data_IF_678450225264
#
_entry.id   IF_678450225264
#
_cell.length_a   1.000
_cell.length_b   1.000
_cell.length_c   1.000
_cell.angle_alpha   90.00
_cell.angle_beta   90.00
_cell.angle_gamma   90.00
#
_symmetry.space_group_name_H-M   'P 1'
#
loop_
_entity.id
_entity.type
_entity.pdbx_description
1 polymer ?
2 non-polymer ?
3 water ?
#
# COMPACT_ATOMS: atom_id res chain seq x y z
N UNK A 11 13.68 -0.68 -1.01
CA UNK A 11 12.65 0.08 -1.87
C UNK A 11 12.27 1.32 -1.14
N UNK A 12 12.06 2.34 -1.94
CA UNK A 12 11.72 3.68 -1.51
C UNK A 12 10.20 3.78 -1.66
N UNK A 13 9.55 4.12 -0.55
CA UNK A 13 8.12 4.25 -0.46
C UNK A 13 7.73 5.47 0.41
N UNK A 14 6.70 6.21 -0.01
CA UNK A 14 6.00 7.20 0.82
C UNK A 14 4.82 6.53 1.47
N UNK A 15 4.68 6.73 2.78
CA UNK A 15 3.48 6.32 3.52
C UNK A 15 2.67 7.55 3.87
N UNK A 16 1.43 7.55 3.46
CA UNK A 16 0.47 8.65 3.72
C UNK A 16 -0.62 8.07 4.65
N UNK A 17 -0.64 8.48 5.90
CA UNK A 17 -1.61 7.91 6.85
C UNK A 17 -2.58 8.96 7.16
N UNK A 18 -3.83 8.71 6.82
CA UNK A 18 -4.90 9.65 7.06
C UNK A 18 -5.74 9.29 8.28
N UNK A 19 -5.69 8.02 8.61
CA UNK A 19 -6.36 7.44 9.79
C UNK A 19 -5.54 7.68 11.07
N UNK A 20 -6.20 8.13 12.13
CA UNK A 20 -5.49 8.49 13.37
C UNK A 20 -5.56 7.36 14.42
N UNK A 21 -6.16 6.25 14.03
CA UNK A 21 -6.30 5.14 14.96
C UNK A 21 -5.04 4.33 15.14
N UNK A 22 -5.01 3.63 16.28
CA UNK A 22 -3.87 2.83 16.76
C UNK A 22 -3.46 1.74 15.81
N UNK A 23 -4.42 0.99 15.30
CA UNK A 23 -4.04 -0.10 14.38
C UNK A 23 -3.48 0.48 13.04
N UNK A 24 -4.08 1.58 12.56
CA UNK A 24 -3.46 2.37 11.45
C UNK A 24 -2.02 2.75 11.77
N UNK A 25 -1.81 3.36 12.92
CA UNK A 25 -0.41 3.71 13.33
C UNK A 25 0.54 2.52 13.24
N UNK A 26 -0.03 1.37 13.54
CA UNK A 26 0.71 0.14 13.62
C UNK A 26 1.06 -0.41 12.24
N UNK A 27 0.15 -0.18 11.30
CA UNK A 27 0.38 -0.54 9.94
C UNK A 27 1.52 0.33 9.39
N UNK A 28 1.47 1.60 9.66
CA UNK A 28 2.47 2.53 9.21
C UNK A 28 3.86 2.14 9.68
N UNK A 29 3.92 1.83 10.97
CA UNK A 29 5.14 1.37 11.63
C UNK A 29 5.70 0.08 11.03
N UNK A 30 4.83 -0.88 10.82
CA UNK A 30 5.21 -2.15 10.21
C UNK A 30 5.79 -1.94 8.77
N UNK A 31 5.08 -1.14 7.99
CA UNK A 31 5.51 -0.89 6.62
C UNK A 31 6.89 -0.21 6.63
N UNK A 32 7.04 0.70 7.56
CA UNK A 32 8.15 1.66 7.54
C UNK A 32 9.46 1.05 7.97
N UNK A 33 9.36 -0.10 8.64
CA UNK A 33 10.52 -0.85 9.15
C UNK A 33 11.00 -1.72 8.04
N UNK A 34 10.22 -1.80 6.98
CA UNK A 34 10.57 -2.69 5.88
C UNK A 34 10.91 -1.98 4.58
N UNK A 35 10.83 -0.66 4.59
CA UNK A 35 11.08 0.16 3.41
C UNK A 35 12.06 1.27 3.73
N UNK A 36 12.40 2.08 2.73
CA UNK A 36 13.15 3.31 2.95
C UNK A 36 12.23 4.53 2.89
N UNK A 37 11.71 4.93 4.05
CA UNK A 37 10.72 6.00 4.11
C UNK A 37 11.22 7.25 3.38
N UNK A 38 10.41 7.74 2.48
CA UNK A 38 10.73 8.91 1.73
C UNK A 38 9.83 10.06 2.13
N UNK A 39 8.65 9.72 2.58
CA UNK A 39 7.82 10.63 3.27
C UNK A 39 6.85 9.86 4.08
N UNK A 40 6.57 10.36 5.26
CA UNK A 40 5.71 9.69 6.19
C UNK A 40 4.84 10.75 6.77
N UNK A 41 3.55 10.70 6.51
CA UNK A 41 2.66 11.71 7.03
C UNK A 41 1.27 11.62 6.43
N UNK A 42 0.53 12.73 6.48
CA UNK A 42 -0.91 12.72 6.14
C UNK A 42 -1.31 13.46 4.86
N UNK A 43 -0.31 14.04 4.20
CA UNK A 43 -0.49 14.84 2.96
C UNK A 43 -0.03 14.12 1.71
N UNK A 44 -1.01 13.83 0.88
CA UNK A 44 -0.81 13.05 -0.32
C UNK A 44 -0.10 13.84 -1.41
N UNK A 45 -0.23 15.16 -1.38
CA UNK A 45 0.39 16.03 -2.40
C UNK A 45 1.89 16.08 -2.14
N UNK A 46 2.22 16.07 -0.87
CA UNK A 46 3.60 16.13 -0.41
C UNK A 46 4.27 14.76 -0.56
N UNK A 47 3.49 13.68 -0.51
CA UNK A 47 4.07 12.34 -0.65
C UNK A 47 4.37 12.15 -2.13
N UNK A 48 3.45 12.64 -2.94
CA UNK A 48 3.62 12.65 -4.38
C UNK A 48 4.86 13.41 -4.79
N UNK A 49 5.21 14.41 -4.00
CA UNK A 49 6.33 15.26 -4.34
C UNK A 49 7.65 14.64 -3.93
N UNK A 50 7.66 14.00 -2.77
CA UNK A 50 8.84 13.23 -2.35
C UNK A 50 9.09 12.05 -3.30
N UNK A 51 8.02 11.50 -3.88
CA UNK A 51 8.12 10.33 -4.75
C UNK A 51 8.69 10.70 -6.13
N UNK A 52 8.20 11.79 -6.69
CA UNK A 52 8.62 12.27 -7.99
C UNK A 52 10.06 12.79 -7.90
N UNK A 53 10.41 13.33 -6.75
CA UNK A 53 11.74 13.89 -6.52
C UNK A 53 12.75 12.78 -6.42
N UNK A 54 12.32 11.75 -5.75
CA UNK A 54 13.15 10.64 -5.33
C UNK A 54 13.17 9.56 -6.41
N UNK A 55 12.35 9.78 -7.43
CA UNK A 55 11.96 8.73 -8.34
C UNK A 55 11.68 7.41 -7.61
N UNK A 56 10.96 7.47 -6.48
CA UNK A 56 10.47 6.26 -5.79
C UNK A 56 9.30 5.66 -6.54
N UNK A 57 9.09 4.34 -6.41
CA UNK A 57 8.03 3.63 -7.13
C UNK A 57 6.59 3.70 -6.55
N UNK A 58 6.38 3.96 -5.26
CA UNK A 58 5.03 3.82 -4.71
C UNK A 58 4.78 4.72 -3.56
N UNK A 59 3.51 5.12 -3.43
CA UNK A 59 2.92 5.67 -2.20
C UNK A 59 1.92 4.65 -1.69
N UNK A 60 2.01 4.29 -0.42
CA UNK A 60 1.01 3.46 0.29
C UNK A 60 0.12 4.36 1.16
N UNK A 61 -1.18 4.34 0.91
CA UNK A 61 -2.09 5.18 1.67
C UNK A 61 -2.91 4.34 2.61
N UNK A 62 -2.83 4.75 3.88
CA UNK A 62 -3.70 4.22 4.96
C UNK A 62 -4.82 5.24 5.14
N UNK A 63 -5.96 5.02 4.47
CA UNK A 63 -7.02 6.01 4.51
C UNK A 63 -7.79 5.97 5.81
N UNK A 64 -8.38 7.12 6.10
CA UNK A 64 -9.36 7.32 7.14
C UNK A 64 -10.45 6.21 7.04
N UNK A 65 -10.73 5.55 8.16
CA UNK A 65 -11.68 4.42 8.20
C UNK A 65 -11.01 3.05 8.31
N UNK A 66 -9.68 3.03 8.24
CA UNK A 66 -8.93 1.77 8.24
C UNK A 66 -9.08 0.99 9.56
N UNK A 67 -8.85 1.73 10.64
CA UNK A 67 -8.86 1.21 12.02
C UNK A 67 -10.28 0.69 12.43
N UNK A 68 -11.26 1.51 12.10
CA UNK A 68 -12.65 1.20 12.33
C UNK A 68 -13.15 -0.02 11.54
N UNK A 69 -12.71 -0.15 10.31
CA UNK A 69 -13.07 -1.32 9.55
C UNK A 69 -12.63 -2.53 10.33
N UNK A 70 -11.36 -2.58 10.65
CA UNK A 70 -10.78 -3.74 11.30
C UNK A 70 -11.43 -4.04 12.66
N UNK A 71 -11.94 -3.00 13.31
CA UNK A 71 -12.57 -3.16 14.63
C UNK A 71 -13.99 -3.68 14.46
N UNK A 72 -14.51 -3.45 13.27
CA UNK A 72 -15.85 -3.88 12.87
C UNK A 72 -15.87 -5.29 12.29
N UNK A 73 -14.71 -5.84 11.99
CA UNK A 73 -14.64 -7.17 11.38
C UNK A 73 -14.81 -7.05 9.87
N UNK A 74 -14.34 -5.93 9.37
CA UNK A 74 -14.39 -5.62 7.97
C UNK A 74 -12.96 -5.38 7.41
N UNK A 75 -12.73 -5.88 6.21
CA UNK A 75 -11.47 -5.63 5.52
C UNK A 75 -11.21 -4.13 5.49
N UNK A 76 -9.96 -3.75 5.80
CA UNK A 76 -9.56 -2.36 5.74
C UNK A 76 -9.00 -2.13 4.35
N UNK A 77 -9.22 -0.92 3.87
CA UNK A 77 -8.77 -0.48 2.56
C UNK A 77 -7.35 0.01 2.65
N UNK A 78 -6.52 -0.49 1.76
CA UNK A 78 -5.16 0.00 1.63
C UNK A 78 -4.91 0.33 0.14
N UNK A 79 -4.49 1.57 -0.16
CA UNK A 79 -4.19 1.92 -1.55
C UNK A 79 -2.71 2.08 -1.78
N UNK A 80 -2.33 1.64 -2.98
CA UNK A 80 -0.97 1.82 -3.52
C UNK A 80 -1.10 2.59 -4.78
N UNK A 81 -0.40 3.72 -4.85
CA UNK A 81 -0.22 4.48 -6.09
C UNK A 81 1.19 4.22 -6.59
N UNK A 82 1.27 3.66 -7.78
CA UNK A 82 2.55 3.30 -8.36
C UNK A 82 3.00 4.30 -9.36
N UNK A 83 4.30 4.56 -9.37
CA UNK A 83 4.90 5.53 -10.29
C UNK A 83 5.92 4.81 -11.16
N UNK A 84 5.40 4.35 -12.29
CA UNK A 84 6.21 3.69 -13.28
C UNK A 84 6.74 4.69 -14.29
N UNK A 85 8.04 4.66 -14.44
CA UNK A 85 8.74 5.51 -15.37
C UNK A 85 9.54 4.63 -16.29
N UNK A 86 8.93 3.55 -16.69
CA UNK A 86 9.64 2.50 -17.37
C UNK A 86 9.00 1.17 -17.07
N UNK A 87 9.25 0.24 -17.98
CA UNK A 87 8.61 -1.05 -17.96
C UNK A 87 9.65 -2.16 -17.97
N UNK A 88 10.65 -2.00 -17.09
CA UNK A 88 11.77 -2.94 -17.01
C UNK A 88 12.09 -3.57 -15.69
N UNK A 89 13.25 -4.17 -15.67
CA UNK A 89 13.62 -5.02 -14.57
C UNK A 89 13.42 -4.36 -13.21
N UNK A 90 13.70 -3.06 -13.13
CA UNK A 90 13.83 -2.38 -11.83
C UNK A 90 12.45 -2.19 -11.29
N UNK A 91 11.57 -1.87 -12.21
CA UNK A 91 10.15 -1.62 -11.94
C UNK A 91 9.44 -2.92 -11.52
N UNK A 92 9.81 -4.03 -12.17
CA UNK A 92 9.32 -5.39 -11.88
C UNK A 92 9.80 -5.80 -10.51
N UNK A 93 11.01 -5.41 -10.18
CA UNK A 93 11.58 -5.75 -8.87
C UNK A 93 10.89 -4.99 -7.75
N UNK A 94 10.61 -3.72 -7.99
CA UNK A 94 9.79 -2.92 -7.02
C UNK A 94 8.40 -3.44 -6.84
N UNK A 95 7.77 -3.75 -7.95
CA UNK A 95 6.41 -4.29 -7.89
C UNK A 95 6.30 -5.55 -7.07
N UNK A 96 7.11 -6.54 -7.41
CA UNK A 96 7.17 -7.79 -6.67
C UNK A 96 7.59 -7.62 -5.22
N UNK A 97 8.58 -6.78 -4.99
CA UNK A 97 9.09 -6.55 -3.61
C UNK A 97 8.08 -5.90 -2.71
N UNK A 98 7.41 -4.87 -3.19
CA UNK A 98 6.39 -4.14 -2.39
C UNK A 98 5.16 -5.03 -2.16
N UNK A 99 4.85 -5.85 -3.14
CA UNK A 99 3.73 -6.76 -2.99
C UNK A 99 3.98 -7.74 -1.86
N UNK A 100 5.18 -8.26 -1.89
CA UNK A 100 5.71 -9.12 -0.85
C UNK A 100 5.63 -8.46 0.51
N UNK A 101 5.88 -7.16 0.53
CA UNK A 101 5.83 -6.40 1.80
C UNK A 101 4.39 -6.24 2.31
N UNK A 102 3.43 -6.07 1.42
CA UNK A 102 2.04 -5.97 1.81
C UNK A 102 1.57 -7.31 2.45
N UNK A 103 2.06 -8.42 1.90
CA UNK A 103 1.70 -9.76 2.45
C UNK A 103 2.22 -9.81 3.83
N UNK A 104 3.42 -9.31 3.98
CA UNK A 104 4.08 -9.45 5.31
C UNK A 104 3.38 -8.59 6.38
N UNK A 105 2.79 -7.50 5.95
CA UNK A 105 2.06 -6.60 6.83
C UNK A 105 0.81 -7.28 7.40
N UNK A 106 0.25 -8.16 6.59
CA UNK A 106 -0.96 -8.81 6.97
C UNK A 106 -0.68 -9.69 8.16
N UNK A 107 0.46 -10.39 8.05
CA UNK A 107 1.00 -11.20 9.13
C UNK A 107 1.30 -10.34 10.41
N UNK A 108 1.85 -9.15 10.20
CA UNK A 108 2.22 -8.29 11.31
C UNK A 108 1.01 -7.59 11.91
N UNK A 109 -0.19 -7.90 11.44
CA UNK A 109 -1.41 -7.29 12.01
C UNK A 109 -2.18 -8.28 12.85
N UNK A 110 -1.79 -9.55 12.70
CA UNK A 110 -2.65 -10.66 13.06
C UNK A 110 -3.05 -10.73 14.52
N UNK A 111 -2.10 -10.48 15.41
CA UNK A 111 -2.33 -10.57 16.86
C UNK A 111 -3.42 -9.63 17.29
N UNK A 112 -3.63 -8.60 16.47
CA UNK A 112 -4.56 -7.56 16.83
C UNK A 112 -5.97 -7.98 16.39
N UNK A 113 -6.02 -9.05 15.67
CA UNK A 113 -7.29 -9.54 15.17
C UNK A 113 -7.75 -10.72 15.96
N UNK A 114 -7.03 -11.04 17.02
CA UNK A 114 -7.36 -12.23 17.82
C UNK A 114 -8.46 -11.93 18.82
N UNK A 115 -8.84 -10.66 18.89
CA UNK A 115 -9.66 -10.15 20.04
C UNK A 115 -11.18 -10.60 19.96
N UNK A 116 -11.86 -10.18 18.88
CA UNK A 116 -13.28 -10.52 18.57
C UNK A 116 -13.40 -11.80 17.74
N UNK A 117 -14.62 -12.35 17.67
CA UNK A 117 -14.98 -13.34 16.66
C UNK A 117 -15.31 -12.62 15.36
N UNK A 118 -15.80 -11.38 15.51
CA UNK A 118 -16.01 -10.49 14.36
C UNK A 118 -14.80 -10.51 13.42
N UNK A 119 -13.62 -10.63 14.03
CA UNK A 119 -12.35 -10.31 13.37
C UNK A 119 -11.65 -11.50 12.76
N UNK A 120 -12.27 -12.67 12.81
CA UNK A 120 -11.55 -13.94 12.66
C UNK A 120 -11.26 -14.29 11.23
N UNK A 121 -12.14 -13.83 10.34
CA UNK A 121 -11.95 -13.91 8.84
C UNK A 121 -10.72 -13.13 8.45
N UNK A 122 -10.69 -11.96 9.10
CA UNK A 122 -9.69 -10.96 8.74
C UNK A 122 -8.28 -11.51 8.92
N UNK A 123 -8.20 -12.57 9.68
CA UNK A 123 -6.94 -13.19 9.95
C UNK A 123 -6.24 -13.50 8.67
N UNK A 124 -6.95 -14.18 7.78
CA UNK A 124 -6.40 -14.61 6.53
C UNK A 124 -6.45 -13.55 5.46
N UNK A 125 -7.38 -12.64 5.58
CA UNK A 125 -7.61 -11.69 4.55
C UNK A 125 -8.10 -10.39 5.11
N UNK A 126 -7.18 -9.62 5.64
CA UNK A 126 -7.52 -8.48 6.45
C UNK A 126 -7.63 -7.25 5.61
N UNK A 127 -7.04 -7.25 4.42
CA UNK A 127 -6.87 -6.01 3.67
C UNK A 127 -7.59 -6.06 2.33
N UNK A 128 -8.22 -4.95 1.96
CA UNK A 128 -8.66 -4.75 0.60
C UNK A 128 -7.76 -3.75 -0.15
N UNK A 129 -6.82 -4.33 -0.91
CA UNK A 129 -5.78 -3.60 -1.68
C UNK A 129 -6.29 -3.00 -2.99
N UNK A 130 -6.37 -1.67 -3.01
CA UNK A 130 -6.68 -0.89 -4.22
C UNK A 130 -5.40 -0.30 -4.82
N UNK A 131 -5.20 -0.51 -6.13
CA UNK A 131 -3.94 -0.08 -6.76
C UNK A 131 -4.21 0.85 -7.89
N UNK A 132 -3.36 1.86 -7.99
CA UNK A 132 -3.35 2.89 -9.08
C UNK A 132 -2.00 2.98 -9.66
N UNK A 133 -1.95 3.15 -10.98
CA UNK A 133 -0.70 3.17 -11.73
C UNK A 133 -0.50 4.34 -12.66
N UNK A 134 0.58 5.04 -12.36
CA UNK A 134 1.21 6.00 -13.26
C UNK A 134 2.21 5.29 -14.14
N UNK A 135 1.95 5.41 -15.42
CA UNK A 135 2.90 5.02 -16.45
C UNK A 135 3.16 6.24 -17.32
N UNK A 136 4.42 6.66 -17.28
CA UNK A 136 4.91 7.79 -18.05
C UNK A 136 3.99 8.98 -17.85
N UNK A 137 3.51 9.15 -16.62
CA UNK A 137 2.73 10.33 -16.29
C UNK A 137 1.26 10.20 -16.69
N UNK A 138 0.92 9.07 -17.32
CA UNK A 138 -0.52 8.72 -17.47
C UNK A 138 -0.96 7.96 -16.25
N UNK A 139 -2.09 8.38 -15.69
CA UNK A 139 -2.71 7.82 -14.48
C UNK A 139 -3.77 6.83 -14.86
N UNK A 140 -3.61 5.60 -14.39
CA UNK A 140 -4.62 4.55 -14.59
C UNK A 140 -5.15 4.16 -13.21
N UNK A 141 -6.22 4.83 -12.83
CA UNK A 141 -6.89 4.59 -11.56
C UNK A 141 -7.36 3.18 -11.56
N UNK A 142 -7.21 2.58 -10.41
CA UNK A 142 -7.80 1.28 -10.06
C UNK A 142 -7.18 0.10 -10.80
N UNK A 143 -6.04 0.36 -11.40
CA UNK A 143 -5.29 -0.68 -12.02
C UNK A 143 -3.96 -0.79 -11.41
N UNK A 144 -3.58 -2.04 -11.26
CA UNK A 144 -2.21 -2.47 -10.90
C UNK A 144 -1.25 -2.41 -12.09
N UNK A 145 0.07 -2.42 -11.80
CA UNK A 145 1.03 -2.43 -12.89
C UNK A 145 0.97 -3.66 -13.74
N UNK A 146 0.68 -4.79 -13.10
CA UNK A 146 0.50 -6.06 -13.84
C UNK A 146 -0.58 -5.88 -14.89
N UNK A 147 -1.70 -5.33 -14.43
CA UNK A 147 -2.90 -5.13 -15.31
C UNK A 147 -2.53 -4.21 -16.44
N UNK A 148 -1.88 -3.12 -16.12
CA UNK A 148 -1.54 -2.15 -17.16
C UNK A 148 -0.56 -2.77 -18.14
N UNK A 149 0.35 -3.55 -17.61
CA UNK A 149 1.37 -4.15 -18.45
C UNK A 149 0.77 -5.26 -19.27
N UNK A 150 -0.19 -6.00 -18.73
CA UNK A 150 -0.82 -7.14 -19.48
C UNK A 150 -1.70 -6.64 -20.62
N UNK A 151 -2.24 -5.43 -20.44
CA UNK A 151 -3.07 -4.79 -21.47
C UNK A 151 -2.22 -4.48 -22.67
N UNK A 152 -1.18 -3.68 -22.42
CA UNK A 152 -0.32 -3.15 -23.46
C UNK A 152 0.44 -4.25 -24.20
N UNK A 153 0.80 -5.27 -23.46
CA UNK A 153 1.60 -6.35 -24.04
C UNK A 153 0.71 -7.49 -24.57
N UNK A 154 -0.61 -7.26 -24.57
CA UNK A 154 -1.60 -8.22 -25.05
C UNK A 154 -1.83 -8.04 -26.54
N UNK A 155 -1.12 -7.06 -27.10
CA UNK A 155 -1.10 -6.83 -28.56
C UNK A 155 0.01 -7.62 -29.22
X LIG B 1 1.42 -7.39 -7.06
X LIG C 1 -1.76 7.59 18.95
#
# INVERSE_FOLDING_TARGET
KSTVEKSTVGQKVAIVREDTGTIAELAEKALGNMVDIVYAGSDLKEAEEAVKKEKAPAIIVIPKGFSQSLESGEKARLEIVWYLRGTGLSEAVSTGTISSLIESLKVQLASFLLNDPKKAQLLFDPLEIVQHTYLRGSLFKNHSPEAIMNVFYSQN
CA CA
CA CA
#
